data_IF_372263806335
#
_entry.id   IF_372263806335
#
_cell.length_a   1.000
_cell.length_b   1.000
_cell.length_c   1.000
_cell.angle_alpha   90.00
_cell.angle_beta   90.00
_cell.angle_gamma   90.00
#
_symmetry.space_group_name_H-M   'P 1'
#
loop_
_entity.id
_entity.type
_entity.pdbx_description
1 polymer ?
#
# COMPACT_ATOMS: atom_id res chain seq x y z
N UNK A 1 -64.29 -18.74 -18.28
CA UNK A 1 -64.42 -19.89 -17.99
C UNK A 1 -63.97 -20.66 -17.45
N UNK A 2 -64.28 -21.02 -15.90
CA UNK A 2 -64.83 -22.04 -15.21
C UNK A 2 -64.33 -23.41 -16.11
N UNK A 3 -63.59 -23.93 -15.66
CA UNK A 3 -63.83 -25.77 -14.53
C UNK A 3 -62.77 -25.81 -13.41
N UNK A 4 -62.81 -26.08 -12.26
CA UNK A 4 -62.55 -26.96 -11.60
C UNK A 4 -63.05 -28.29 -11.66
N UNK A 5 -62.30 -29.30 -10.49
CA UNK A 5 -62.66 -30.39 -10.60
C UNK A 5 -61.70 -31.23 -9.67
N UNK A 6 -62.23 -31.30 -8.54
CA UNK A 6 -61.78 -32.05 -7.07
C UNK A 6 -61.87 -33.36 -7.30
N UNK A 7 -61.09 -34.14 -5.83
CA UNK A 7 -62.00 -35.02 -5.26
C UNK A 7 -60.54 -36.29 -5.72
N UNK A 8 -60.36 -37.56 -4.95
CA UNK A 8 -60.80 -37.40 -2.98
C UNK A 8 -60.03 -38.83 -2.87
N UNK A 9 -59.20 -38.89 -1.58
CA UNK A 9 -59.14 -39.74 -0.61
C UNK A 9 -59.18 -41.24 -0.81
N UNK A 10 -58.16 -41.84 -0.11
CA UNK A 10 -58.29 -42.90 0.79
C UNK A 10 -56.66 -43.97 1.09
N UNK A 11 -56.32 -43.72 2.15
CA UNK A 11 -56.00 -44.22 3.09
C UNK A 11 -55.68 -45.63 3.54
N UNK A 12 -54.72 -45.80 3.64
CA UNK A 12 -53.95 -47.10 4.94
C UNK A 12 -52.78 -47.12 5.26
N UNK A 13 -53.23 -47.58 6.39
CA UNK A 13 -52.27 -48.10 7.75
C UNK A 13 -51.11 -48.69 7.52
N UNK A 14 -50.11 -48.71 7.85
CA UNK A 14 -49.27 -49.73 8.87
C UNK A 14 -47.98 -49.85 8.59
N UNK A 15 -47.09 -49.33 9.90
CA UNK A 15 -46.12 -50.31 10.24
C UNK A 15 -45.00 -49.55 10.32
N UNK A 16 -44.67 -49.09 11.82
CA UNK A 16 -43.23 -48.70 12.38
C UNK A 16 -42.20 -49.66 11.58
N UNK A 17 -40.97 -48.97 11.72
CA UNK A 17 -39.61 -49.69 11.91
C UNK A 17 -39.10 -48.13 12.37
N UNK A 18 -38.49 -48.06 13.31
CA UNK A 18 -37.58 -47.32 14.31
C UNK A 18 -36.19 -47.55 13.57
N UNK A 19 -35.53 -46.92 12.35
CA UNK A 19 -34.06 -47.05 12.17
C UNK A 19 -33.70 -45.95 12.81
N UNK A 20 -32.93 -46.18 14.08
CA UNK A 20 -32.07 -45.22 14.26
C UNK A 20 -30.78 -45.27 13.53
N UNK A 21 -30.33 -43.96 12.50
CA UNK A 21 -29.72 -43.73 11.88
C UNK A 21 -28.80 -43.11 12.62
N UNK A 22 -27.61 -43.72 13.12
CA UNK A 22 -26.29 -43.35 13.87
C UNK A 22 -25.49 -42.60 12.42
N UNK A 23 -26.02 -41.03 12.74
CA UNK A 23 -25.38 -40.11 11.59
C UNK A 23 -24.04 -40.11 13.06
N UNK A 24 -22.90 -40.67 12.41
CA UNK A 24 -21.12 -40.49 12.96
C UNK A 24 -21.08 -39.08 12.27
N UNK A 25 -21.16 -38.15 13.50
CA UNK A 25 -20.43 -36.69 13.14
C UNK A 25 -18.83 -37.09 12.50
N UNK A 26 -18.49 -37.41 11.28
CA UNK A 26 -17.22 -37.38 10.67
C UNK A 26 -16.87 -35.86 11.33
N UNK A 27 -15.49 -35.46 12.02
CA UNK A 27 -14.68 -34.63 12.56
C UNK A 27 -14.80 -34.01 11.30
N UNK A 28 -15.05 -32.96 10.97
CA UNK A 28 -14.33 -32.06 9.58
C UNK A 28 -13.09 -31.74 10.09
N UNK A 29 -12.23 -32.64 9.59
CA UNK A 29 -10.68 -31.51 9.91
C UNK A 29 -10.37 -31.02 8.53
N UNK A 30 -10.19 -29.81 9.54
CA UNK A 30 -9.86 -28.38 9.35
C UNK A 30 -8.79 -28.90 7.98
N UNK A 31 -8.34 -28.98 7.22
CA UNK A 31 -7.77 -28.86 5.92
C UNK A 31 -6.46 -28.23 6.55
N UNK A 32 -5.43 -28.57 7.17
CA UNK A 32 -3.97 -27.60 7.29
C UNK A 32 -3.73 -27.26 6.21
N UNK A 33 -3.64 -26.08 6.20
CA UNK A 33 -2.79 -25.31 5.37
C UNK A 33 -1.98 -25.51 4.65
N UNK A 34 -1.37 -26.22 3.00
CA UNK A 34 -0.36 -26.24 2.68
C UNK A 34 1.18 -26.05 3.27
N UNK A 35 1.75 -26.88 3.68
CA UNK A 35 3.11 -26.41 3.86
C UNK A 35 3.73 -25.33 2.89
N UNK A 36 4.67 -24.60 3.62
CA UNK A 36 5.04 -23.58 2.42
C UNK A 36 6.41 -24.07 1.89
N UNK A 37 6.69 -24.15 0.36
CA UNK A 37 8.30 -24.53 -0.11
C UNK A 37 8.96 -24.13 0.79
N UNK A 38 10.48 -24.65 -0.05
CA UNK A 38 11.40 -24.08 0.27
C UNK A 38 11.58 -22.79 -0.55
N UNK A 39 11.09 -22.46 -1.35
CA UNK A 39 10.91 -21.44 -2.01
C UNK A 39 10.45 -19.87 -1.33
N UNK A 40 9.30 -20.38 -0.94
CA UNK A 40 8.38 -19.69 0.21
C UNK A 40 9.11 -19.00 1.04
N UNK A 41 9.80 -20.51 1.82
CA UNK A 41 10.29 -20.26 2.95
C UNK A 41 11.80 -18.69 2.82
N UNK A 42 11.92 -18.94 1.46
CA UNK A 42 13.63 -18.05 1.08
C UNK A 42 12.80 -17.00 1.21
N UNK A 43 11.67 -16.56 0.58
CA UNK A 43 11.38 -15.61 -0.11
C UNK A 43 10.72 -14.76 1.12
N UNK A 44 10.39 -15.34 1.93
CA UNK A 44 9.66 -14.88 3.36
C UNK A 44 10.95 -14.27 4.05
N UNK A 45 11.94 -14.76 3.71
CA UNK A 45 13.23 -14.49 4.98
C UNK A 45 13.95 -12.71 4.82
N UNK A 46 14.24 -13.26 3.29
CA UNK A 46 14.78 -11.93 2.44
C UNK A 46 13.66 -10.75 2.56
N UNK A 47 12.59 -10.70 2.30
CA UNK A 47 11.65 -10.14 2.81
C UNK A 47 11.36 -9.22 4.05
N UNK A 48 11.72 -10.31 4.52
CA UNK A 48 11.74 -9.79 6.19
C UNK A 48 12.91 -9.26 6.34
N UNK A 49 13.80 -9.89 6.05
CA UNK A 49 14.95 -9.01 5.89
C UNK A 49 15.10 -7.81 5.97
N UNK A 50 14.68 -7.42 4.44
CA UNK A 50 14.74 -5.81 3.89
C UNK A 50 13.45 -5.29 4.89
N UNK A 51 12.34 -5.60 5.09
CA UNK A 51 11.53 -4.44 5.72
C UNK A 51 11.89 -4.22 7.64
N UNK A 52 12.81 -5.43 7.99
CA UNK A 52 13.63 -5.07 9.09
C UNK A 52 14.77 -4.04 9.24
N UNK A 53 15.51 -4.31 8.48
CA UNK A 53 16.38 -3.20 8.03
C UNK A 53 15.93 -1.53 7.59
N UNK A 54 14.66 -1.26 6.77
CA UNK A 54 14.09 -0.21 6.29
C UNK A 54 14.07 -0.03 7.84
N UNK A 55 12.88 -0.59 8.52
CA UNK A 55 12.32 -0.09 9.93
C UNK A 55 13.19 0.54 10.87
N UNK A 56 14.98 -0.24 10.77
CA UNK A 56 15.84 0.23 11.40
C UNK A 56 16.69 1.52 11.54
N UNK A 57 16.17 1.92 10.31
CA UNK A 57 16.71 3.12 9.56
C UNK A 57 16.23 4.57 10.79
N UNK A 58 17.25 5.20 10.63
CA UNK A 58 16.93 6.21 11.97
C UNK A 58 16.91 7.26 10.81
N UNK A 59 17.81 7.32 9.62
CA UNK A 59 17.72 8.49 8.42
C UNK A 59 18.32 7.69 7.65
N UNK A 60 17.28 8.46 6.39
CA UNK A 60 18.25 7.85 4.87
C UNK A 60 18.01 8.73 4.07
N UNK A 61 18.36 8.81 2.75
CA UNK A 61 17.63 9.46 1.09
C UNK A 61 17.90 8.81 0.51
N UNK A 62 16.80 8.92 -0.39
CA UNK A 62 17.16 7.79 -1.93
C UNK A 62 16.71 8.80 -2.97
N UNK A 63 16.84 8.24 -4.36
CA UNK A 63 15.99 8.65 -5.27
C UNK A 63 14.89 7.85 -5.75
N UNK A 64 13.88 7.83 -6.32
CA UNK A 64 12.74 6.79 -6.71
C UNK A 64 12.15 7.46 -8.07
N UNK A 65 12.50 6.85 -9.18
CA UNK A 65 11.78 7.27 -10.83
C UNK A 65 10.73 6.28 -10.50
N UNK A 66 9.87 6.93 -11.04
CA UNK A 66 8.82 6.42 -10.96
C UNK A 66 7.74 6.06 -12.32
N UNK A 67 6.89 5.22 -12.64
CA UNK A 67 6.10 5.24 -13.89
C UNK A 67 4.64 4.39 -13.08
N UNK A 68 3.21 5.29 -13.70
CA UNK A 68 2.17 4.51 -13.57
C UNK A 68 1.03 4.64 -14.54
N UNK A 69 0.45 3.56 -14.37
CA UNK A 69 -0.30 3.85 -15.67
C UNK A 69 -1.83 4.35 -15.07
N UNK A 70 -2.51 5.40 -16.14
CA UNK A 70 -3.66 5.80 -16.20
C UNK A 70 -4.81 5.36 -17.25
N UNK A 71 -5.85 4.85 -16.26
CA UNK A 71 -6.99 3.99 -17.58
C UNK A 71 -7.78 4.85 -18.24
N UNK A 72 -7.85 5.23 -19.50
CA UNK A 72 -8.72 6.05 -19.92
C UNK A 72 -10.13 5.20 -20.04
N UNK A 73 -11.05 6.15 -20.01
CA UNK A 73 -12.73 5.85 -20.42
C UNK A 73 -12.65 4.81 -21.18
N UNK A 74 -11.80 4.96 -22.26
CA UNK A 74 -11.84 3.62 -23.57
C UNK A 74 -11.15 2.53 -23.23
N UNK A 75 -10.29 2.36 -21.76
CA UNK A 75 -9.60 1.43 -21.26
C UNK A 75 -8.27 1.27 -21.97
N UNK A 76 -7.67 2.39 -22.93
CA UNK A 76 -6.53 2.81 -22.94
C UNK A 76 -5.54 2.93 -21.51
N UNK A 77 -4.46 1.97 -21.53
CA UNK A 77 -3.52 3.07 -20.59
C UNK A 77 -2.28 3.36 -20.68
N UNK A 78 -2.45 4.57 -20.39
CA UNK A 78 -0.93 5.89 -20.45
C UNK A 78 0.02 5.45 -19.45
N UNK A 79 1.05 5.57 -19.72
CA UNK A 79 2.04 5.39 -18.82
C UNK A 79 2.41 6.85 -18.24
N UNK A 80 2.73 7.24 -17.28
CA UNK A 80 3.35 8.83 -16.53
C UNK A 80 4.50 8.33 -16.00
N UNK A 81 5.45 8.93 -15.70
CA UNK A 81 6.81 9.25 -14.88
C UNK A 81 6.84 10.23 -13.86
N UNK A 82 7.00 10.39 -12.72
CA UNK A 82 8.15 11.57 -12.33
C UNK A 82 9.07 10.48 -11.48
N UNK A 83 9.94 11.90 -10.94
CA UNK A 83 11.28 11.17 -9.98
C UNK A 83 10.92 12.18 -8.95
N UNK A 84 11.16 11.46 -7.67
CA UNK A 84 11.19 11.47 -6.01
C UNK A 84 12.39 11.33 -5.30
N UNK A 85 13.11 12.52 -4.81
CA UNK A 85 14.19 12.24 -4.20
C UNK A 85 13.40 12.58 -2.56
N UNK A 86 13.89 11.61 -1.88
CA UNK A 86 13.05 11.56 -0.26
C UNK A 86 14.45 11.11 0.50
N UNK A 87 14.18 12.38 1.47
CA UNK A 87 14.86 12.30 2.93
C UNK A 87 14.09 12.28 4.01
N UNK A 88 14.49 11.36 4.77
CA UNK A 88 13.66 10.63 6.05
C UNK A 88 14.96 10.81 6.87
N UNK A 89 14.59 11.59 8.76
CA UNK A 89 14.96 11.63 9.92
C UNK A 89 13.88 10.87 10.62
N UNK A 90 14.07 10.60 11.34
CA UNK A 90 12.93 9.88 12.35
C UNK A 90 13.46 10.10 13.47
N UNK A 91 12.19 11.18 14.07
CA UNK A 91 10.77 10.56 14.35
C UNK A 91 10.25 11.05 13.58
N UNK A 92 10.44 12.27 13.24
CA UNK A 92 9.18 13.29 12.92
C UNK A 92 10.09 14.22 11.84
N UNK A 93 10.79 13.75 10.61
CA UNK A 93 11.49 14.09 9.82
C UNK A 93 10.87 13.87 8.18
N UNK A 94 10.04 14.36 6.94
CA UNK A 94 10.17 13.83 5.91
C UNK A 94 10.37 14.78 4.68
N UNK A 95 10.75 14.78 3.72
CA UNK A 95 10.82 15.75 2.79
C UNK A 95 10.81 14.46 1.44
N UNK A 96 10.10 15.22 0.39
CA UNK A 96 9.73 14.46 -1.39
C UNK A 96 9.67 15.69 -1.68
N UNK A 97 11.06 15.83 -2.75
CA UNK A 97 10.81 17.01 -3.98
C UNK A 97 10.58 16.17 -4.97
N UNK A 98 9.74 16.31 -5.77
CA UNK A 98 8.63 15.77 -6.85
C UNK A 98 9.15 16.62 -7.93
N UNK A 99 9.56 15.92 -9.20
CA UNK A 99 9.01 16.19 -10.42
C UNK A 99 8.98 15.25 -11.54
N UNK A 100 7.33 16.24 -11.89
CA UNK A 100 6.94 15.19 -13.02
C UNK A 100 7.13 15.10 -14.32
N UNK A 101 7.50 13.64 -15.34
CA UNK A 101 7.83 13.87 -16.73
C UNK A 101 7.34 15.09 -17.80
N UNK A 102 6.51 15.48 -17.02
CA UNK A 102 5.95 17.16 -18.08
C UNK A 102 6.78 18.00 -17.28
N UNK A 103 7.67 18.10 -16.15
CA UNK A 103 8.61 19.01 -15.44
C UNK A 103 7.72 19.95 -14.40
N UNK A 104 6.60 19.71 -14.37
CA UNK A 104 5.94 20.25 -12.86
C UNK A 104 6.75 19.64 -11.68
N UNK A 105 6.65 20.43 -10.81
CA UNK A 105 7.55 20.13 -9.20
C UNK A 105 6.98 20.77 -8.30
N UNK A 106 6.81 19.81 -7.26
CA UNK A 106 5.93 19.36 -5.82
C UNK A 106 6.82 18.95 -4.92
N UNK A 107 6.57 19.83 -3.55
CA UNK A 107 7.25 19.31 -2.27
C UNK A 107 6.16 18.74 -1.41
N UNK A 108 6.47 18.02 -0.32
CA UNK A 108 6.04 17.07 0.42
C UNK A 108 6.93 17.38 1.53
N UNK A 109 6.25 18.07 2.69
CA UNK A 109 7.39 18.12 3.59
C UNK A 109 6.76 18.18 4.94
N UNK A 110 7.21 17.68 5.87
CA UNK A 110 6.92 17.17 7.43
C UNK A 110 8.36 17.54 8.02
N UNK A 111 8.21 18.82 8.97
CA UNK A 111 9.14 19.26 9.97
C UNK A 111 9.12 18.96 11.60
N UNK A 112 8.09 17.69 11.66
CA UNK A 112 7.80 17.71 12.92
C UNK A 112 6.84 18.38 13.76
N UNK A 113 5.94 19.37 13.06
CA UNK A 113 5.13 20.46 13.75
C UNK A 113 4.08 20.43 12.52
N UNK A 114 4.04 20.54 11.26
CA UNK A 114 2.93 20.91 10.25
C UNK A 114 3.50 20.01 8.70
N UNK A 115 2.68 19.64 7.93
CA UNK A 115 2.52 19.14 7.06
C UNK A 115 2.69 20.55 6.38
N UNK A 116 3.87 20.32 5.15
CA UNK A 116 3.47 21.67 3.51
C UNK A 116 3.05 21.16 2.72
N UNK A 117 2.53 21.07 1.58
CA UNK A 117 2.65 20.72 0.41
C UNK A 117 2.44 22.16 -0.34
N UNK A 118 3.42 22.35 -1.43
CA UNK A 118 3.77 23.11 -2.05
C UNK A 118 3.77 22.65 -3.68
N UNK A 119 2.97 23.16 -4.48
CA UNK A 119 2.90 23.05 -5.94
C UNK A 119 3.54 24.60 -6.93
N UNK A 120 5.06 24.10 -6.95
CA UNK A 120 5.85 25.30 -7.70
C UNK A 120 5.23 25.97 -8.63
N UNK A 121 4.69 25.23 -9.92
CA UNK A 121 3.96 25.62 -10.84
C UNK A 121 3.25 26.48 -10.99
N UNK A 122 1.96 26.25 -9.53
CA UNK A 122 1.24 27.00 -9.75
C UNK A 122 1.60 27.88 -8.66
N UNK A 123 2.60 27.78 -8.29
CA UNK A 123 3.00 29.21 -6.98
C UNK A 123 2.20 28.74 -5.69
N UNK A 124 1.62 27.75 -5.00
CA UNK A 124 0.63 27.69 -4.56
C UNK A 124 1.44 26.82 -3.01
N UNK A 125 0.97 26.79 -1.75
CA UNK A 125 1.28 25.82 -1.09
C UNK A 125 0.07 25.71 -0.11
N UNK A 126 0.00 24.70 0.74
CA UNK A 126 -1.22 24.23 1.92
C UNK A 126 0.05 23.78 3.10
N UNK A 127 -1.23 23.99 3.67
CA UNK A 127 -0.29 24.05 5.42
C UNK A 127 -1.26 22.93 6.37
N UNK A 128 -0.44 22.44 7.41
CA UNK A 128 -1.74 22.05 8.17
C UNK A 128 -1.22 21.56 9.58
N UNK A 129 -1.60 21.38 10.85
CA UNK A 129 -0.87 20.80 12.00
C UNK A 129 -0.98 19.38 12.04
N UNK A 130 0.53 18.91 12.68
CA UNK A 130 0.42 17.09 12.32
C UNK A 130 0.77 17.00 13.63
N UNK A 131 -0.06 15.62 14.17
CA UNK A 131 0.98 15.09 15.28
C UNK A 131 2.35 14.61 14.98
N UNK A 132 3.34 14.45 16.05
CA UNK A 132 4.83 14.13 16.20
C UNK A 132 5.56 13.30 15.45
N UNK A 133 4.92 12.27 14.87
CA UNK A 133 5.18 11.16 14.16
C UNK A 133 5.31 10.95 12.19
N UNK A 134 6.39 10.25 11.61
CA UNK A 134 5.95 10.31 10.28
C UNK A 134 4.73 8.86 10.16
N UNK A 135 4.67 8.32 10.74
CA UNK A 135 3.54 7.39 10.95
C UNK A 135 2.27 7.90 10.65
N UNK A 136 1.99 8.73 11.73
CA UNK A 136 1.02 9.53 11.89
C UNK A 136 0.96 10.83 10.34
N UNK A 137 2.04 11.35 9.92
CA UNK A 137 2.43 12.01 8.99
C UNK A 137 2.05 11.09 7.43
N UNK A 138 2.57 10.70 7.36
CA UNK A 138 1.98 9.00 6.25
C UNK A 138 0.22 8.80 6.05
N UNK A 139 0.11 8.79 7.34
CA UNK A 139 -1.69 8.29 7.09
C UNK A 139 -2.63 9.53 6.56
N UNK A 140 -2.03 10.70 7.05
CA UNK A 140 -2.70 12.03 6.75
C UNK A 140 -2.51 12.50 5.18
N UNK A 141 -0.94 12.47 4.79
CA UNK A 141 -1.00 12.24 3.48
C UNK A 141 -1.76 11.43 2.51
N UNK A 142 -1.90 10.42 2.66
CA UNK A 142 -2.31 9.24 1.67
C UNK A 142 -4.13 9.36 1.84
N UNK A 143 -4.53 8.96 3.41
CA UNK A 143 -5.72 8.98 3.77
C UNK A 143 -6.98 10.45 3.39
N UNK A 144 -5.91 11.57 4.16
CA UNK A 144 -6.89 12.63 4.18
C UNK A 144 -6.77 14.03 3.14
N UNK A 145 -5.25 13.89 2.66
CA UNK A 145 -4.92 14.65 1.46
C UNK A 145 -4.60 13.58 0.32
N UNK A 146 -5.24 12.88 0.14
CA UNK A 146 -5.63 11.70 -0.95
C UNK A 146 -4.24 11.54 -1.54
N UNK A 147 -2.83 12.09 -1.35
CA UNK A 147 -1.73 12.06 -1.84
C UNK A 147 -1.50 10.71 -2.54
N UNK A 148 -1.36 10.64 -3.70
CA UNK A 148 -0.65 9.23 -4.36
C UNK A 148 0.92 9.23 -3.56
N UNK A 149 0.58 8.14 -2.74
CA UNK A 149 1.95 7.75 -2.07
C UNK A 149 2.32 5.81 -1.75
N UNK A 150 2.26 5.09 -3.12
CA UNK A 150 2.48 3.97 -3.16
C UNK A 150 3.84 3.21 -2.28
N UNK A 151 4.63 3.89 -1.83
CA UNK A 151 5.65 3.43 -1.26
C UNK A 151 5.63 3.85 0.31
N UNK A 152 4.49 4.79 0.48
CA UNK A 152 4.48 5.34 1.83
C UNK A 152 4.91 4.33 3.21
N UNK A 153 4.59 3.07 2.88
CA UNK A 153 4.77 1.41 3.72
C UNK A 153 6.32 1.66 3.79
N UNK A 154 7.03 1.58 2.79
CA UNK A 154 8.62 1.77 3.17
C UNK A 154 9.07 2.39 4.05
N UNK A 155 8.40 3.78 4.51
CA UNK A 155 8.94 4.71 4.79
C UNK A 155 8.71 5.06 5.99
N UNK A 156 7.50 3.88 6.41
CA UNK A 156 7.33 3.59 8.06
C UNK A 156 7.89 2.53 8.69
N UNK A 157 7.71 2.61 9.86
CA UNK A 157 8.70 1.33 10.22
C UNK A 157 7.45 0.85 10.60
N UNK A 158 6.49 0.33 10.24
CA UNK A 158 5.29 -0.35 10.36
C UNK A 158 5.62 -1.42 9.20
N UNK A 159 6.55 -1.23 7.59
CA UNK A 159 6.99 -1.84 7.18
C UNK A 159 7.41 -3.29 7.39
N UNK A 160 7.84 -2.96 8.94
CA UNK A 160 8.18 -4.77 9.21
C UNK A 160 7.08 -5.84 10.34
N UNK A 161 6.02 -5.52 9.71
CA UNK A 161 4.65 -5.90 10.10
C UNK A 161 3.74 -5.59 9.30
N UNK A 162 3.38 -4.78 8.33
CA UNK A 162 2.67 -4.69 7.77
C UNK A 162 3.08 -5.49 6.05
N UNK A 163 4.55 -4.94 5.71
CA UNK A 163 3.95 -5.77 4.37
C UNK A 163 4.50 -7.27 4.13
N UNK A 164 4.92 -8.45 5.41
CA UNK A 164 4.61 -9.61 5.35
C UNK A 164 2.86 -9.67 5.59
N UNK A 165 2.13 -9.15 6.04
CA UNK A 165 0.62 -9.37 6.14
C UNK A 165 -0.32 -8.75 4.81
N UNK A 166 0.41 -8.13 4.30
CA UNK A 166 0.02 -8.15 2.58
C UNK A 166 -0.03 -8.79 1.56
N UNK A 167 0.89 -9.99 2.07
CA UNK A 167 1.14 -10.22 0.95
C UNK A 167 0.50 -12.37 1.40
N UNK A 168 -0.22 -12.97 0.86
CA UNK A 168 -1.02 -14.25 1.31
C UNK A 168 0.10 -14.96 0.76
N UNK A 169 0.82 -15.05 -0.46
CA UNK A 169 1.78 -15.81 -0.78
C UNK A 169 2.77 -14.93 -1.05
N UNK A 170 4.26 -15.45 -0.83
CA UNK A 170 5.20 -14.76 -1.62
C UNK A 170 6.19 -15.81 -1.95
N UNK A 171 6.94 -15.63 -3.52
CA UNK A 171 7.57 -16.62 -4.11
C UNK A 171 9.17 -16.08 -4.43
N UNK A 172 9.86 -16.95 -4.21
CA UNK A 172 11.67 -16.46 -4.74
C UNK A 172 10.83 -16.59 -6.38
N UNK A 173 11.76 -15.79 -7.46
CA UNK A 173 11.69 -15.86 -8.65
C UNK A 173 13.20 -16.14 -8.88
N UNK A 174 14.02 -15.33 -8.38
CA UNK A 174 15.60 -15.80 -8.97
C UNK A 174 16.54 -14.59 -8.29
N UNK A 175 17.88 -14.85 -8.59
CA UNK A 175 18.50 -14.39 -7.96
C UNK A 175 19.13 -13.66 -10.00
N UNK A 176 19.33 -11.54 -9.64
CA UNK A 176 19.49 -11.03 -10.79
C UNK A 176 19.79 -9.68 -10.87
N UNK A 177 20.00 -8.95 -11.51
CA UNK A 177 21.23 -7.89 -11.64
C UNK A 177 20.36 -6.58 -11.57
N UNK A 178 20.16 -5.24 -10.79
CA UNK A 178 19.63 -4.13 -10.96
C UNK A 178 20.90 -3.07 -11.11
N UNK A 179 20.44 -2.19 -12.03
CA UNK A 179 21.60 -1.53 -12.30
C UNK A 179 23.61 -1.89 -12.27
N UNK A 180 23.23 -3.75 -12.48
CA UNK A 180 24.91 -3.85 -11.69
C UNK A 180 25.04 -4.28 -10.71
N UNK A 181 24.17 -4.30 -9.61
CA UNK A 181 23.99 -4.64 -8.36
C UNK A 181 23.22 -6.29 -8.07
N UNK A 182 23.25 -7.30 -7.73
CA UNK A 182 22.78 -8.32 -7.12
C UNK A 182 22.02 -8.19 -6.52
N UNK A 183 20.63 -8.66 -6.86
CA UNK A 183 19.26 -8.60 -5.69
C UNK A 183 18.72 -10.08 -5.92
N UNK A 184 17.87 -9.94 -5.10
CA UNK A 184 17.01 -11.36 -4.66
C UNK A 184 15.68 -10.61 -5.51
N UNK A 185 15.36 -11.57 -6.72
CA UNK A 185 13.89 -11.24 -7.20
C UNK A 185 12.60 -11.93 -6.91
N UNK A 186 11.66 -11.66 -5.71
CA UNK A 186 10.56 -11.67 -5.31
C UNK A 186 9.43 -11.17 -5.93
N UNK A 187 7.99 -12.08 -5.87
CA UNK A 187 6.88 -12.20 -6.11
C UNK A 187 5.57 -12.14 -4.98
N UNK A 188 5.36 -11.37 -4.42
CA UNK A 188 4.26 -11.68 -3.61
C UNK A 188 2.72 -11.26 -4.31
N UNK A 189 1.72 -12.42 -3.87
CA UNK A 189 0.29 -12.17 -3.93
C UNK A 189 -0.55 -11.81 -3.02
N UNK A 190 -1.56 -10.48 -2.99
CA UNK A 190 -2.16 -10.06 -1.47
C UNK A 190 -3.60 -10.16 -2.40
N UNK A 191 -4.39 -9.68 -1.52
CA UNK A 191 -6.25 -9.17 -2.10
C UNK A 191 -6.80 -8.58 -2.94
N UNK A 192 -5.75 -7.17 -2.63
CA UNK A 192 -5.72 -6.15 -3.27
C UNK A 192 -4.38 -5.58 -4.26
N UNK A 193 -3.43 -6.09 -4.47
CA UNK A 193 -2.92 -5.87 -4.93
C UNK A 193 -1.76 -7.05 -5.42
N UNK A 194 -0.92 -7.34 -6.19
CA UNK A 194 0.34 -8.38 -6.51
C UNK A 194 1.55 -7.28 -6.51
N UNK A 195 2.38 -7.97 -5.98
CA UNK A 195 4.00 -7.05 -5.82
C UNK A 195 4.95 -7.88 -6.70
N UNK A 196 6.03 -7.05 -7.57
CA UNK A 196 7.04 -7.65 -7.56
C UNK A 196 7.94 -6.70 -6.45
N UNK A 197 9.02 -7.43 -6.15
CA UNK A 197 10.18 -6.82 -5.48
C UNK A 197 11.67 -7.01 -5.66
N UNK A 198 12.45 -6.47 -6.06
CA UNK A 198 13.79 -6.64 -6.06
C UNK A 198 14.90 -5.85 -5.28
N UNK A 199 15.55 -7.23 -4.25
CA UNK A 199 16.21 -6.12 -2.58
C UNK A 199 17.24 -7.02 -3.22
N UNK A 200 18.29 -5.84 -2.71
CA UNK A 200 19.76 -5.79 -2.77
C UNK A 200 20.00 -7.44 -1.96
N UNK A 201 21.07 -8.04 -2.74
CA UNK A 201 22.04 -8.88 -1.91
C UNK A 201 23.17 -8.42 -0.45
N UNK A 202 23.45 -9.06 0.36
CA UNK A 202 24.10 -8.58 1.02
C UNK A 202 23.96 -8.08 2.30
N UNK A 203 24.55 -6.96 3.19
CA UNK A 203 24.33 -6.89 4.60
C UNK A 203 23.04 -5.47 4.74
N UNK A 204 23.15 -4.84 3.05
CA UNK A 204 21.93 -4.07 3.56
C UNK A 204 20.61 -4.55 2.40
N UNK A 205 19.76 -5.33 2.94
CA UNK A 205 19.07 -5.38 1.96
C UNK A 205 17.92 -4.29 1.68
N UNK A 206 18.27 -3.21 0.52
CA UNK A 206 17.56 -1.99 0.35
C UNK A 206 16.80 -2.53 -0.91
N UNK A 207 15.78 -2.14 -1.11
CA UNK A 207 14.86 -2.22 -2.23
C UNK A 207 15.25 -1.29 -3.79
N UNK A 208 15.55 -1.73 -4.43
CA UNK A 208 16.16 -1.80 -5.74
C UNK A 208 15.39 -1.40 -6.60
N UNK A 209 13.99 -1.84 -6.93
CA UNK A 209 12.84 -1.61 -7.82
C UNK A 209 11.68 -2.81 -7.36
N UNK A 210 10.47 -2.00 -6.81
CA UNK A 210 9.34 -2.17 -7.01
C UNK A 210 8.36 -2.40 -8.28
N UNK A 211 7.66 -3.11 -8.21
CA UNK A 211 6.49 -3.22 -9.21
C UNK A 211 5.25 -3.50 -8.87
N UNK A 212 3.93 -2.94 -8.38
CA UNK A 212 2.75 -2.58 -7.93
C UNK A 212 1.71 -3.23 -8.86
N UNK A 213 0.86 -4.06 -8.73
CA UNK A 213 0.04 -4.40 -9.61
C UNK A 213 -1.53 -4.21 -8.98
N UNK A 214 -2.86 -3.42 -9.01
CA UNK A 214 -3.51 -3.13 -8.11
C UNK A 214 -4.82 -3.81 -9.21
N UNK A 215 -5.24 -4.63 -8.37
CA UNK A 215 -6.05 -5.93 -8.64
C UNK A 215 -7.25 -5.48 -8.35
N UNK A 216 -7.63 -4.45 -7.50
CA UNK A 216 -9.28 -4.10 -7.81
C UNK A 216 -9.72 -3.17 -8.60
N UNK A 217 -8.72 -2.28 -9.22
CA UNK A 217 -8.57 -1.23 -9.97
C UNK A 217 -9.15 -1.76 -11.67
N UNK A 218 -9.86 -0.63 -12.25
CA UNK A 218 -10.20 -1.36 -13.84
C UNK A 218 -9.08 -1.51 -14.29
N UNK A 219 -9.06 -2.59 -15.20
CA UNK A 219 -7.96 -2.63 -16.53
C UNK A 219 -6.53 -2.79 -15.49
N UNK A 220 -6.83 -3.14 -14.22
CA UNK A 220 -5.45 -3.58 -13.18
C UNK A 220 -4.21 -2.66 -13.33
N UNK A 221 -4.32 -1.42 -13.38
CA UNK A 221 -2.88 -0.76 -13.68
C UNK A 221 -1.75 -1.08 -12.84
N UNK A 222 -0.58 -0.69 -13.14
CA UNK A 222 0.33 -0.94 -12.96
C UNK A 222 1.17 0.45 -12.56
N UNK A 223 1.98 -0.03 -11.40
CA UNK A 223 3.42 1.07 -10.37
C UNK A 223 4.20 0.50 -10.50
N UNK A 224 5.30 1.27 -11.09
CA UNK A 224 6.83 0.39 -10.97
C UNK A 224 7.70 2.13 -10.27
N UNK A 225 8.48 1.51 -9.46
CA UNK A 225 9.61 2.26 -8.88
C UNK A 225 10.99 1.65 -9.15
N UNK A 226 12.14 2.04 -9.62
CA UNK A 226 13.42 2.00 -9.41
C UNK A 226 14.15 2.96 -8.35
N UNK A 227 14.21 2.63 -7.32
CA UNK A 227 15.23 3.23 -6.10
C UNK A 227 16.73 3.23 -6.52
N UNK A 228 17.31 4.73 -5.78
CA UNK A 228 18.65 4.66 -5.96
C UNK A 228 19.57 5.27 -5.30
N UNK A 229 20.49 5.41 -5.54
CA UNK A 229 21.33 6.92 -4.89
C UNK A 229 20.61 6.34 -3.04
N UNK A 230 20.80 5.35 -2.59
CA UNK A 230 20.63 5.37 -1.30
C UNK A 230 21.42 5.59 -0.46
N UNK A 231 21.51 6.61 0.75
CA UNK A 231 22.89 7.09 1.26
C UNK A 231 22.03 7.06 3.21
N UNK A 232 22.81 6.06 3.59
CA UNK A 232 21.96 5.48 5.03
C UNK A 232 22.99 6.37 5.95
N UNK A 233 21.86 6.66 6.87
CA UNK A 233 23.03 7.42 8.22
C UNK A 233 23.33 9.12 7.64
N UNK A 234 22.37 9.63 6.48
CA UNK A 234 22.99 11.25 6.19
C UNK A 234 23.12 12.02 7.22
N UNK A 235 23.63 12.81 7.69
CA UNK A 235 24.12 14.06 8.08
C UNK A 235 23.42 15.42 7.45
N UNK A 236 21.90 15.05 7.79
CA UNK A 236 21.15 16.40 7.25
C UNK A 236 21.30 17.72 7.68
N UNK A 237 21.41 18.91 7.14
CA UNK A 237 21.74 20.25 7.70
C UNK A 237 20.28 20.69 8.42
N UNK A 238 20.49 21.58 8.98
CA UNK A 238 19.27 21.92 9.69
C UNK A 238 18.46 22.71 8.47
N UNK A 239 18.77 22.72 7.27
CA UNK A 239 18.06 23.43 6.20
C UNK A 239 16.71 22.39 5.46
N UNK A 240 17.36 21.05 5.86
CA UNK A 240 16.92 20.29 4.50
C UNK A 240 15.26 19.82 5.22
N UNK A 241 14.84 19.86 6.22
CA UNK A 241 13.54 19.96 6.27
C UNK A 241 13.01 20.87 6.84
N UNK A 242 13.54 22.90 6.51
CA UNK A 242 12.95 23.61 6.82
C UNK A 242 11.80 24.09 5.24
N UNK A 243 10.74 24.51 5.52
CA UNK A 243 9.66 25.45 3.80
C UNK A 243 10.34 26.10 4.02
N UNK A 244 11.05 26.84 2.59
CA UNK A 244 11.36 27.89 2.26
C UNK A 244 10.24 28.89 1.16
N UNK A 245 9.58 29.79 1.56
CA UNK A 245 8.07 30.22 0.98
C UNK A 245 8.86 30.54 -0.61
N UNK A 246 8.51 30.56 -1.52
CA UNK A 246 8.81 31.03 -2.70
C UNK A 246 8.50 32.45 -2.83
N UNK A 247 8.72 33.43 -3.64
CA UNK A 247 8.03 34.80 -3.73
C UNK A 247 6.78 34.73 -4.58
N UNK A 248 6.27 35.05 -4.04
CA UNK A 248 4.80 35.38 -3.68
C UNK A 248 4.07 34.19 -4.28
N UNK A 249 4.45 33.64 -3.36
CA UNK A 249 3.60 31.96 -3.60
C UNK A 249 2.61 32.11 -2.56
N UNK A 250 1.64 31.90 -3.02
CA UNK A 250 0.06 32.05 -2.06
C UNK A 250 -0.59 30.63 -1.12
N UNK A 251 -0.88 31.06 -0.41
CA UNK A 251 -1.55 29.98 0.87
C UNK A 251 -2.35 29.41 0.29
N UNK A 252 -3.27 28.18 0.11
CA UNK A 252 -4.23 28.05 -0.29
C UNK A 252 -4.83 26.80 1.12
N UNK A 253 -6.21 26.87 1.56
CA UNK A 253 -6.35 25.19 2.69
C UNK A 253 -6.05 23.70 1.71
N UNK A 254 -6.01 23.27 2.68
CA UNK A 254 -6.27 21.52 1.26
C UNK A 254 -7.70 20.96 1.89
N UNK A 255 -8.28 20.43 0.51
CA UNK A 255 -9.73 20.17 0.43
C UNK A 255 -10.27 19.84 1.21
N UNK A 256 -9.98 18.86 2.23
CA UNK A 256 -10.22 18.44 3.56
C UNK A 256 -10.81 19.44 4.81
N UNK A 257 -10.06 20.79 4.84
CA UNK A 257 -10.21 21.78 5.55
C UNK A 257 -11.27 22.37 5.60
N UNK A 258 -11.57 22.15 3.84
CA UNK A 258 -12.67 22.92 3.32
C UNK A 258 -14.08 22.24 3.80
N UNK A 259 -14.46 21.13 4.08
CA UNK A 259 -15.48 20.07 4.27
C UNK A 259 -15.75 20.48 6.04
N UNK A 260 -16.96 21.31 6.10
CA UNK A 260 -17.42 21.60 7.17
C UNK A 260 -16.97 20.18 8.35
N UNK A 261 -16.99 19.95 9.45
CA UNK A 261 -16.93 18.93 10.32
C UNK A 261 -18.01 18.00 9.99
N UNK A 262 -19.01 18.69 10.35
CA UNK A 262 -20.32 17.83 9.86
C UNK A 262 -20.70 17.16 9.02
N UNK A 263 -20.17 17.93 7.91
CA UNK A 263 -20.18 16.91 6.48
C UNK A 263 -18.83 15.90 6.24
N UNK A 264 -18.54 15.71 7.00
CA UNK A 264 -17.27 14.36 6.73
C UNK A 264 -18.01 13.01 6.68
N UNK A 265 -17.31 12.31 5.96
CA UNK A 265 -18.59 11.11 5.86
C UNK A 265 -18.12 10.46 7.04
N UNK A 266 -18.87 9.29 7.50
CA UNK A 266 -18.89 9.50 8.91
C UNK A 266 -17.91 7.53 8.51
N UNK A 267 -17.15 7.26 9.20
CA UNK A 267 -17.06 5.84 8.90
C UNK A 267 -18.05 4.69 8.67
N UNK A 268 -18.41 3.97 7.45
CA UNK A 268 -19.25 3.11 6.92
C UNK A 268 -19.37 2.12 8.77
N UNK A 269 -20.31 2.36 9.36
CA UNK A 269 -20.47 1.33 10.47
C UNK A 269 -20.39 0.26 9.93
N UNK A 270 -19.09 -0.59 10.79
CA UNK A 270 -19.17 -2.39 10.27
C UNK A 270 -20.65 -3.01 10.69
N UNK A 271 -21.09 -3.17 9.40
CA UNK A 271 -22.18 -4.07 9.33
C UNK A 271 -22.19 -4.83 9.95
N UNK A 272 -22.84 -5.10 11.10
CA UNK A 272 -23.47 -5.91 11.45
C UNK A 272 -23.81 -7.27 10.92
N UNK A 273 -22.50 -8.32 10.82
CA UNK A 273 -23.39 -9.95 10.65
C UNK A 273 -24.21 -10.18 11.25
N UNK A 274 -25.84 -10.33 11.37
CA UNK A 274 -26.37 -11.22 12.27
C UNK A 274 -26.30 -12.70 11.65
N UNK A 275 -26.79 -13.51 13.01
CA UNK A 275 -26.46 -14.71 13.02
C UNK A 275 -27.29 -14.81 11.92
#
# INVERSE_FOLDING_TARGET
>A
MQRNSTVSWSGAFLSSWLLVAILGACPAQAADAPARTESQVHAAAVLKSMAQYLAALTAFSCTSSNSFEAVQADGQRIEFGETRRISLARPDRLRIDEVASDGASDLALFDGKQITVLSADDNVYAQAPQPPSIEDALVYFVRDLHMRMPLALMLSTHVRTELPALAKEVDYVETTQIRGQAAHHIAGRGDSVDFQIWIAEGTKPLPLRIVITYKLAPAQPTFAADISDWNIGPSFSGKTFQFSLPKDARKIPFAVQLVPPDAAPQPAAAGEVKP
#
